data_IF_018670704242
#
_entry.id   IF_018670704242
#
_cell.length_a   1.000
_cell.length_b   1.000
_cell.length_c   1.000
_cell.angle_alpha   90.00
_cell.angle_beta   90.00
_cell.angle_gamma   90.00
#
_symmetry.space_group_name_H-M   'P 1'
#
loop_
_entity.id
_entity.type
_entity.pdbx_description
1 polymer ?
#
# COMPACT_ATOMS: atom_id res chain seq x y z
N UNK A 1 -28.27 -61.75 -60.87
CA UNK A 1 -28.35 -63.13 -60.79
C UNK A 1 -27.55 -63.67 -59.82
N UNK A 2 -28.30 -64.39 -58.72
CA UNK A 2 -27.44 -65.07 -57.40
C UNK A 2 -25.97 -64.64 -56.76
N UNK A 3 -25.87 -64.99 -55.25
CA UNK A 3 -25.05 -65.39 -54.59
C UNK A 3 -24.55 -66.77 -54.95
N UNK A 4 -24.26 -67.55 -53.52
CA UNK A 4 -23.29 -67.36 -52.71
C UNK A 4 -21.93 -68.24 -52.29
N UNK A 5 -21.11 -68.17 -51.60
CA UNK A 5 -20.73 -69.03 -50.64
C UNK A 5 -19.54 -68.92 -49.86
N UNK A 6 -19.64 -69.49 -48.34
CA UNK A 6 -18.70 -69.16 -46.99
C UNK A 6 -17.60 -70.36 -47.14
N UNK A 7 -16.73 -70.42 -46.43
CA UNK A 7 -16.30 -70.85 -44.81
C UNK A 7 -15.26 -70.47 -43.99
N UNK A 8 -16.61 -70.15 -42.61
CA UNK A 8 -15.75 -70.71 -41.47
C UNK A 8 -15.06 -71.06 -40.85
N UNK A 9 -14.30 -70.47 -39.73
CA UNK A 9 -14.15 -70.75 -38.38
C UNK A 9 -12.94 -71.37 -38.12
N UNK A 10 -11.92 -71.00 -37.11
CA UNK A 10 -11.57 -71.28 -35.63
C UNK A 10 -11.08 -70.29 -34.83
N UNK A 11 -11.79 -69.44 -33.57
CA UNK A 11 -11.70 -69.48 -32.38
C UNK A 11 -10.39 -69.44 -31.64
N UNK A 12 -10.15 -68.27 -31.02
CA UNK A 12 -9.35 -67.90 -29.72
C UNK A 12 -10.06 -67.13 -28.61
N UNK A 13 -10.86 -67.37 -28.18
CA UNK A 13 -10.76 -67.54 -26.35
C UNK A 13 -10.52 -65.34 -26.16
N UNK A 14 -11.70 -65.09 -25.28
CA UNK A 14 -11.45 -63.90 -24.32
C UNK A 14 -11.55 -64.37 -23.15
N UNK A 15 -10.66 -63.58 -22.22
CA UNK A 15 -11.61 -62.69 -21.32
C UNK A 15 -11.58 -61.33 -20.73
N UNK A 16 -12.36 -60.53 -20.85
CA UNK A 16 -12.61 -60.12 -19.28
C UNK A 16 -12.33 -58.48 -18.57
N UNK A 17 -12.44 -57.87 -18.21
CA UNK A 17 -12.79 -56.71 -17.45
C UNK A 17 -11.89 -55.78 -17.09
N UNK A 18 -11.44 -54.69 -17.73
CA UNK A 18 -11.69 -53.13 -16.88
C UNK A 18 -12.13 -52.35 -17.36
N UNK A 19 -13.09 -51.59 -16.57
CA UNK A 19 -13.62 -50.18 -16.95
C UNK A 19 -12.60 -49.44 -16.39
N UNK A 20 -12.16 -47.91 -16.85
CA UNK A 20 -12.47 -46.39 -16.00
C UNK A 20 -12.06 -45.56 -17.17
N UNK A 21 -12.70 -44.43 -17.28
CA UNK A 21 -12.81 -42.90 -17.49
C UNK A 21 -12.14 -41.90 -17.11
N UNK A 22 -11.10 -41.90 -18.04
CA UNK A 22 -10.09 -41.00 -17.59
C UNK A 22 -10.72 -39.84 -17.95
N UNK A 23 -11.34 -38.96 -17.15
CA UNK A 23 -11.88 -38.03 -16.80
C UNK A 23 -11.05 -37.13 -15.68
N UNK A 24 -10.42 -37.24 -15.64
CA UNK A 24 -9.79 -36.03 -13.94
C UNK A 24 -8.84 -35.14 -14.93
N UNK A 25 -9.04 -34.03 -14.40
CA UNK A 25 -8.10 -32.47 -13.88
C UNK A 25 -7.29 -32.13 -14.95
N UNK A 26 -8.36 -30.86 -15.45
CA UNK A 26 -8.11 -29.98 -16.24
C UNK A 26 -8.64 -29.27 -15.15
N UNK A 27 -8.10 -28.89 -13.91
CA UNK A 27 -8.43 -27.94 -12.82
C UNK A 27 -7.74 -26.90 -12.40
N UNK A 28 -8.22 -25.75 -12.83
CA UNK A 28 -7.52 -24.71 -12.14
C UNK A 28 -6.39 -24.37 -11.50
N UNK A 29 -5.40 -24.31 -12.44
CA UNK A 29 -3.82 -23.47 -11.88
C UNK A 29 -4.09 -22.18 -11.68
N UNK A 30 -4.67 -21.68 -11.16
CA UNK A 30 -4.99 -19.72 -11.53
C UNK A 30 -5.35 -19.16 -10.20
N UNK A 31 -5.30 -20.02 -8.36
CA UNK A 31 -6.03 -19.55 -8.15
C UNK A 31 -4.53 -19.44 -6.88
N UNK A 32 -3.74 -19.94 -7.36
CA UNK A 32 -2.56 -19.97 -5.97
C UNK A 32 -1.83 -18.88 -5.23
N UNK A 33 -1.38 -17.89 -6.22
CA UNK A 33 -0.53 -16.52 -6.42
C UNK A 33 -1.39 -15.81 -4.69
N UNK A 34 -2.29 -15.91 -4.98
CA UNK A 34 -2.99 -14.79 -4.30
C UNK A 34 -3.21 -15.70 -2.43
N UNK A 35 -3.41 -16.98 -2.17
CA UNK A 35 -3.42 -17.41 -1.41
C UNK A 35 -2.09 -17.79 -0.56
N UNK A 36 -0.80 -17.78 -0.94
CA UNK A 36 -0.05 -17.51 -0.65
C UNK A 36 0.69 -16.88 0.17
N UNK A 37 0.58 -15.28 -1.02
CA UNK A 37 0.11 -13.89 0.17
C UNK A 37 -0.27 -13.76 1.12
N UNK A 38 -1.61 -14.48 1.40
CA UNK A 38 -2.45 -13.67 2.24
C UNK A 38 -1.89 -14.85 3.87
N UNK A 39 -1.29 -16.09 3.48
CA UNK A 39 -1.31 -16.64 4.65
C UNK A 39 0.33 -16.39 5.12
N UNK A 40 1.25 -15.82 4.06
CA UNK A 40 2.33 -15.05 4.50
C UNK A 40 2.34 -13.88 5.50
N UNK A 41 1.17 -13.33 5.02
CA UNK A 41 0.65 -11.96 5.90
C UNK A 41 0.13 -12.52 7.11
N UNK A 42 -0.40 -13.28 7.26
CA UNK A 42 -1.41 -14.29 8.62
C UNK A 42 -0.12 -14.63 9.38
N UNK A 43 1.17 -15.42 8.66
CA UNK A 43 1.91 -15.77 9.75
C UNK A 43 2.78 -14.26 10.30
N UNK A 44 2.96 -13.55 9.38
CA UNK A 44 3.85 -12.30 10.05
C UNK A 44 2.85 -11.66 10.80
N UNK A 45 1.62 -11.63 10.96
CA UNK A 45 0.46 -10.90 12.13
C UNK A 45 1.31 -12.25 13.82
N UNK A 46 1.03 -12.98 13.20
CA UNK A 46 1.63 -14.26 14.19
C UNK A 46 2.57 -13.60 15.19
N UNK A 47 3.46 -13.77 14.20
CA UNK A 47 5.04 -13.61 14.36
C UNK A 47 5.57 -12.22 15.18
N UNK A 48 4.78 -11.23 15.00
CA UNK A 48 4.86 -10.05 15.61
C UNK A 48 3.86 -10.03 16.66
N UNK A 49 3.09 -10.73 17.42
CA UNK A 49 2.31 -11.07 18.22
C UNK A 49 2.34 -9.68 19.56
N UNK A 50 3.53 -9.83 20.66
CA UNK A 50 3.34 -8.66 21.67
C UNK A 50 4.20 -7.86 21.07
N UNK A 51 4.61 -7.25 20.09
CA UNK A 51 5.58 -6.31 19.09
C UNK A 51 4.12 -5.40 18.78
N UNK A 52 2.90 -6.30 18.41
CA UNK A 52 1.51 -5.66 18.31
C UNK A 52 1.15 -4.54 19.30
N UNK A 53 0.94 -5.21 20.60
CA UNK A 53 0.19 -4.80 21.45
C UNK A 53 1.66 -4.01 22.67
N UNK A 54 2.54 -4.15 22.45
CA UNK A 54 3.65 -3.65 23.52
C UNK A 54 4.46 -2.95 22.51
N UNK A 55 4.30 -2.08 22.17
CA UNK A 55 5.06 -1.11 21.30
C UNK A 55 4.69 1.14 21.57
N UNK A 56 5.92 1.76 21.00
CA UNK A 56 5.81 3.03 21.76
C UNK A 56 4.99 3.65 20.80
N UNK A 57 4.45 3.81 19.64
CA UNK A 57 3.27 3.89 19.07
C UNK A 57 1.39 4.14 19.34
N UNK A 58 1.64 3.20 20.65
CA UNK A 58 0.50 3.21 21.69
C UNK A 58 -0.60 3.11 20.68
N UNK A 59 -0.49 1.99 19.59
CA UNK A 59 -1.21 1.18 18.70
C UNK A 59 -1.17 0.03 18.14
N UNK A 60 -1.71 -0.68 17.70
CA UNK A 60 -1.01 -2.11 17.38
C UNK A 60 -0.48 -1.94 15.63
N UNK A 61 0.51 -1.73 15.55
CA UNK A 61 1.45 -1.29 14.83
C UNK A 61 2.71 -1.38 15.11
N UNK A 62 3.29 -2.13 13.74
CA UNK A 62 5.04 -2.16 13.67
C UNK A 62 5.74 -1.57 12.49
N UNK A 63 7.01 -0.52 12.68
CA UNK A 63 7.62 -0.11 11.54
C UNK A 63 8.67 -0.54 11.61
N UNK A 64 9.36 -0.82 10.72
CA UNK A 64 10.56 -1.48 9.66
C UNK A 64 10.79 -0.48 8.75
N UNK A 65 12.20 -0.68 8.70
CA UNK A 65 12.71 0.13 7.25
C UNK A 65 13.92 -0.55 6.90
N UNK A 66 14.31 0.02 5.85
CA UNK A 66 15.62 -0.79 5.00
C UNK A 66 16.36 0.49 4.26
N UNK A 67 17.58 0.63 4.05
CA UNK A 67 18.34 1.46 3.34
C UNK A 67 19.33 0.25 2.68
N UNK A 68 19.21 -0.02 0.87
CA UNK A 68 19.75 -0.33 0.18
C UNK A 68 20.68 0.59 -0.41
N UNK A 69 21.58 0.22 -1.17
CA UNK A 69 22.50 0.95 -1.85
C UNK A 69 21.79 2.44 -2.59
N UNK A 70 20.84 1.97 -3.34
CA UNK A 70 19.79 2.22 -4.31
C UNK A 70 18.64 2.22 -3.78
N UNK A 71 17.74 1.83 -3.19
CA UNK A 71 16.31 1.78 -3.18
C UNK A 71 16.38 2.23 -1.20
N UNK A 72 15.49 2.62 -0.95
CA UNK A 72 14.35 2.64 0.14
C UNK A 72 13.50 2.12 0.65
N UNK A 73 13.09 1.33 1.53
CA UNK A 73 12.09 0.80 1.59
C UNK A 73 11.48 1.06 3.34
N UNK A 74 10.43 1.66 3.63
CA UNK A 74 9.37 1.27 4.91
C UNK A 74 8.47 0.39 4.74
N UNK A 75 8.05 -0.35 5.78
CA UNK A 75 7.15 -0.98 6.04
C UNK A 75 6.33 -0.89 7.33
N UNK A 76 4.95 -0.95 7.10
CA UNK A 76 3.94 -0.79 8.47
C UNK A 76 3.17 -2.00 8.67
N UNK A 77 3.35 -2.86 9.24
CA UNK A 77 2.24 -3.86 10.09
C UNK A 77 1.02 -3.40 10.86
N UNK A 78 0.03 -3.24 10.74
CA UNK A 78 -0.75 -3.02 11.68
C UNK A 78 -2.05 -3.40 11.97
N UNK A 79 -2.55 -3.17 12.98
CA UNK A 79 -4.20 -3.96 13.02
C UNK A 79 -4.93 -2.81 12.91
N UNK A 80 -6.28 -2.73 12.55
CA UNK A 80 -7.23 -1.62 12.19
C UNK A 80 -8.61 -2.43 12.71
N UNK A 81 -9.24 -1.97 13.34
CA UNK A 81 -10.44 -1.40 14.22
C UNK A 81 -11.54 -1.94 13.08
N UNK A 82 -11.49 -2.12 11.85
CA UNK A 82 -12.23 -1.67 10.69
C UNK A 82 -12.72 -3.61 10.21
N UNK A 83 -13.99 -4.25 9.74
CA UNK A 83 -13.95 -5.28 9.20
C UNK A 83 -13.27 -5.45 7.91
N UNK A 84 -12.95 -6.64 7.66
CA UNK A 84 -11.95 -6.61 6.23
C UNK A 84 -13.09 -6.30 5.22
N UNK A 85 -14.22 -6.94 5.19
CA UNK A 85 -14.68 -6.13 3.85
C UNK A 85 -15.33 -5.31 3.52
N UNK A 86 -15.28 -3.81 4.29
CA UNK A 86 -15.04 -2.47 4.54
C UNK A 86 -13.57 -2.10 3.75
N UNK A 87 -12.91 -2.56 4.77
CA UNK A 87 -11.51 -2.05 4.18
C UNK A 87 -11.27 -2.51 2.81
N UNK A 88 -11.13 -4.22 2.09
CA UNK A 88 -11.43 -4.59 1.07
C UNK A 88 -12.27 -3.70 0.08
N UNK A 89 -13.88 -3.62 0.15
CA UNK A 89 -14.45 -2.75 -0.51
C UNK A 89 -13.94 -1.03 -0.74
N UNK A 90 -13.12 -0.59 -0.23
CA UNK A 90 -13.16 0.24 -0.30
C UNK A 90 -11.94 0.61 -1.10
N UNK A 91 -10.44 0.22 -0.48
CA UNK A 91 -9.10 -0.09 -1.08
C UNK A 91 -9.15 -0.55 -2.30
N UNK A 92 -9.59 -2.07 -2.53
CA UNK A 92 -9.50 -3.01 -3.77
C UNK A 92 -10.84 -2.78 -4.64
N UNK A 93 -11.63 -1.84 -4.47
CA UNK A 93 -12.89 -1.88 -6.08
C UNK A 93 -11.97 -1.52 -7.01
N UNK A 94 -12.45 -2.34 -8.40
CA UNK A 94 -11.26 -2.18 -9.26
C UNK A 94 -12.49 -0.61 -9.87
N UNK A 95 -13.33 -0.23 -9.83
CA UNK A 95 -13.94 0.83 -9.87
C UNK A 95 -13.80 2.13 -9.37
N UNK A 96 -14.01 2.42 -7.85
CA UNK A 96 -13.97 3.17 -7.33
C UNK A 96 -12.25 2.98 -6.38
N UNK A 97 -12.08 2.34 -6.19
CA UNK A 97 -10.35 2.22 -5.57
C UNK A 97 -9.83 3.53 -6.08
N UNK A 98 -9.42 3.59 -7.65
CA UNK A 98 -8.69 4.49 -7.49
C UNK A 98 -8.71 5.81 -6.97
N UNK A 99 -10.25 6.12 -7.38
CA UNK A 99 -10.74 7.54 -6.41
C UNK A 99 -10.59 7.60 -5.19
N UNK A 100 -10.47 6.38 -4.55
CA UNK A 100 -10.87 6.37 -2.91
C UNK A 100 -8.85 6.42 -2.62
N UNK A 101 -8.08 5.66 -3.33
CA UNK A 101 -6.74 6.27 -2.81
C UNK A 101 -6.51 7.33 -3.16
N UNK A 102 -6.86 8.43 -3.96
CA UNK A 102 -7.06 9.80 -4.42
C UNK A 102 -7.37 10.18 -2.90
N UNK A 103 -8.21 10.10 -2.53
CA UNK A 103 -9.10 10.28 -1.08
C UNK A 103 -8.34 9.76 0.03
N UNK A 104 -7.64 8.92 0.07
CA UNK A 104 -6.36 8.90 1.03
C UNK A 104 -5.23 9.83 0.76
N UNK A 105 -4.72 9.81 -0.61
CA UNK A 105 -3.20 10.22 -0.51
C UNK A 105 -3.33 12.03 -0.70
N UNK A 106 -4.50 12.34 -0.81
CA UNK A 106 -4.47 13.90 -0.76
C UNK A 106 -4.25 14.32 0.74
N UNK A 107 -4.73 13.05 1.73
CA UNK A 107 -4.28 13.59 3.16
C UNK A 107 -2.60 14.00 3.23
N UNK A 108 -1.95 13.41 2.24
CA UNK A 108 -0.51 13.73 2.71
C UNK A 108 -0.29 15.19 2.77
N UNK A 109 0.20 16.10 3.35
CA UNK A 109 0.26 17.57 3.22
C UNK A 109 1.34 18.14 2.14
N UNK A 110 2.15 16.86 1.78
CA UNK A 110 2.71 17.07 0.36
C UNK A 110 1.89 16.74 -0.92
N UNK A 111 0.53 16.31 -0.87
CA UNK A 111 0.18 15.72 -1.92
C UNK A 111 -0.91 17.01 -2.13
N UNK A 112 -0.77 17.86 -3.38
CA UNK A 112 -1.37 18.86 -3.82
C UNK A 112 -2.17 18.73 -5.07
N UNK A 113 -2.68 17.14 -5.40
CA UNK A 113 -3.76 16.94 -6.52
C UNK A 113 -3.61 15.66 -6.37
N UNK A 114 -4.32 14.78 -6.87
CA UNK A 114 -4.83 13.49 -7.31
C UNK A 114 -6.18 13.19 -8.05
N UNK A 115 -5.66 12.80 -8.86
CA UNK A 115 -6.98 12.23 -9.84
C UNK A 115 -6.84 10.95 -10.11
N UNK A 116 -7.78 10.13 -10.17
CA UNK A 116 -7.84 9.21 -10.75
C UNK A 116 -8.42 9.00 -11.97
N UNK A 117 -7.80 8.64 -12.85
CA UNK A 117 -8.30 8.11 -14.50
C UNK A 117 -8.12 6.78 -14.96
N UNK A 118 -8.95 6.17 -15.60
CA UNK A 118 -8.93 5.01 -16.50
C UNK A 118 -8.61 4.90 -17.65
N UNK A 119 -8.06 4.10 -18.00
CA UNK A 119 -7.98 4.18 -19.75
C UNK A 119 -7.05 2.75 -19.98
N UNK A 120 -7.15 2.56 -21.62
CA UNK A 120 -7.14 1.21 -21.82
C UNK A 120 -5.66 0.51 -21.20
N UNK A 121 -5.26 1.03 -20.65
CA UNK A 121 -3.81 0.79 -20.11
C UNK A 121 -3.86 0.72 -18.50
N UNK A 122 -5.41 0.59 -18.21
CA UNK A 122 -5.39 0.19 -17.05
C UNK A 122 -5.70 1.55 -16.43
N UNK A 123 -5.94 1.48 -14.57
CA UNK A 123 -6.38 2.83 -13.77
C UNK A 123 -5.18 3.33 -13.22
N UNK A 124 -5.03 4.91 -13.64
CA UNK A 124 -4.08 5.69 -13.22
C UNK A 124 -4.19 6.74 -12.51
N UNK A 125 -3.44 7.10 -10.71
CA UNK A 125 -3.49 8.01 -10.39
C UNK A 125 -2.58 9.22 -10.95
N UNK A 126 -2.78 10.30 -11.22
CA UNK A 126 -1.98 11.65 -11.31
C UNK A 126 -2.09 12.65 -9.97
N UNK A 127 -1.03 12.58 -9.67
CA UNK A 127 -0.50 12.79 -8.37
C UNK A 127 0.28 14.20 -8.66
N UNK A 128 0.26 15.07 -7.84
CA UNK A 128 1.13 16.61 -7.93
C UNK A 128 1.87 16.34 -6.39
N UNK A 129 3.17 16.21 -6.37
CA UNK A 129 3.60 16.22 -4.89
C UNK A 129 4.72 17.70 -5.00
N UNK A 130 4.32 18.18 -3.70
CA UNK A 130 4.80 19.67 -3.99
C UNK A 130 5.01 19.76 -2.09
N UNK A 131 5.38 21.45 -1.69
CA UNK A 131 5.62 21.71 -0.46
C UNK A 131 4.74 21.89 0.79
N UNK A 132 5.12 22.09 1.53
CA UNK A 132 3.96 22.27 2.78
C UNK A 132 3.49 23.09 2.73
N UNK A 133 2.86 24.18 1.52
CA UNK A 133 2.07 25.21 1.62
C UNK A 133 1.52 25.13 0.56
N UNK A 134 0.12 25.90 0.37
CA UNK A 134 -0.25 26.49 -0.96
C UNK A 134 0.11 26.49 -2.17
N UNK A 135 0.40 25.50 -3.14
CA UNK A 135 1.13 25.81 -4.55
C UNK A 135 0.19 25.73 -5.64
N UNK A 136 0.42 26.24 -7.31
CA UNK A 136 -0.22 25.52 -8.75
C UNK A 136 0.67 24.72 -9.00
N UNK A 137 -0.19 23.69 -9.69
CA UNK A 137 0.00 22.14 -10.03
C UNK A 137 1.56 23.13 -10.81
N UNK A 138 1.39 23.77 -11.56
CA UNK A 138 2.74 24.36 -12.59
C UNK A 138 4.17 24.30 -11.77
N UNK A 139 3.97 24.40 -10.68
CA UNK A 139 5.37 24.11 -9.38
C UNK A 139 5.25 23.11 -8.32
N UNK A 140 4.92 22.06 -9.17
CA UNK A 140 4.15 20.50 -8.11
C UNK A 140 5.71 19.61 -9.36
N UNK A 141 5.52 18.85 -8.82
CA UNK A 141 6.35 17.83 -9.48
C UNK A 141 4.82 16.62 -9.50
N UNK A 142 4.68 16.34 -10.97
CA UNK A 142 3.63 15.41 -11.20
C UNK A 142 4.52 13.88 -11.00
N UNK A 143 3.28 13.29 -10.63
CA UNK A 143 3.91 11.35 -10.59
C UNK A 143 2.65 10.93 -10.77
N UNK A 144 2.80 9.33 -12.13
CA UNK A 144 1.92 8.93 -12.32
C UNK A 144 2.15 7.46 -11.64
N UNK A 145 1.03 7.36 -10.55
CA UNK A 145 0.82 5.97 -10.56
C UNK A 145 -0.23 5.28 -10.95
N UNK A 146 0.55 3.99 -11.34
CA UNK A 146 -0.54 2.49 -12.33
C UNK A 146 -0.87 2.23 -10.75
N UNK A 147 -2.21 2.04 -10.79
CA UNK A 147 -3.19 1.00 -9.56
C UNK A 147 -3.34 -0.25 -10.68
N UNK A 148 -3.13 -1.34 -9.92
CA UNK A 148 -3.38 -2.59 -9.77
C UNK A 148 -3.91 -3.28 -8.44
N UNK A 149 -4.54 -4.29 -8.69
CA UNK A 149 -5.06 -5.05 -7.90
C UNK A 149 -4.50 -6.50 -8.43
N UNK A 150 -3.07 -6.55 -7.33
CA UNK A 150 -2.35 -7.77 -7.70
C UNK A 150 -2.67 -9.39 -7.41
N UNK A 151 -3.61 -9.09 -6.70
CA UNK A 151 -4.07 -9.95 -6.00
C UNK A 151 -5.39 -10.01 -5.22
N UNK A 152 -6.91 -10.69 -5.11
CA UNK A 152 -8.31 -10.55 -4.61
C UNK A 152 -8.66 -11.94 -4.20
N UNK A 153 -8.93 -12.21 -2.84
CA UNK A 153 -9.30 -13.30 -2.53
C UNK A 153 -10.62 -13.01 -1.39
N UNK A 154 -11.76 -13.59 -1.37
CA UNK A 154 -12.37 -13.15 0.20
C UNK A 154 -11.81 -12.76 1.21
N UNK A 155 -10.77 -13.40 1.49
CA UNK A 155 -10.14 -13.03 3.01
C UNK A 155 -8.65 -12.53 2.39
N UNK A 156 -8.47 -11.74 1.48
CA UNK A 156 -7.23 -11.26 1.33
C UNK A 156 -7.33 -10.47 0.04
N UNK A 157 -6.66 -9.33 -0.08
CA UNK A 157 -6.06 -8.63 -1.24
C UNK A 157 -4.69 -7.85 -1.09
N UNK A 158 -4.62 -7.34 -1.73
CA UNK A 158 -3.19 -6.76 -2.31
C UNK A 158 -3.47 -5.41 -3.89
N UNK A 159 -2.90 -4.80 -3.14
CA UNK A 159 -3.57 -3.13 -3.80
C UNK A 159 -1.68 -2.79 -4.25
N UNK A 160 -1.41 -2.84 -5.44
CA UNK A 160 -0.58 -1.76 -5.54
C UNK A 160 -0.50 -0.60 -6.55
N UNK A 161 0.24 0.68 -5.88
CA UNK A 161 0.02 1.88 -6.71
C UNK A 161 1.74 2.05 -7.18
N UNK A 162 2.43 2.16 -8.62
CA UNK A 162 3.49 2.09 -8.95
C UNK A 162 3.97 3.23 -10.02
N UNK A 163 5.17 4.20 -9.88
CA UNK A 163 5.40 4.65 -10.75
C UNK A 163 7.07 4.81 -11.18
N UNK A 164 7.29 4.94 -12.48
CA UNK A 164 9.07 4.56 -12.72
C UNK A 164 9.55 5.55 -12.57
N UNK A 165 9.22 7.00 -12.23
CA UNK A 165 9.61 8.21 -11.90
C UNK A 165 8.86 9.32 -10.53
N UNK A 166 9.61 9.64 -10.10
CA UNK A 166 8.89 10.76 -8.73
C UNK A 166 10.04 12.27 -9.10
N UNK A 167 9.92 12.85 -7.78
CA UNK A 167 10.63 14.34 -8.37
C UNK A 167 11.97 14.30 -7.42
N UNK A 168 12.86 14.55 -7.98
CA UNK A 168 14.48 15.23 -7.50
C UNK A 168 14.80 13.86 -8.21
N UNK A 169 15.07 13.27 -9.11
CA UNK A 169 15.57 12.20 -9.53
C UNK A 169 15.42 10.23 -8.65
N UNK A 170 14.05 10.63 -8.26
CA UNK A 170 14.04 9.36 -7.53
C UNK A 170 13.03 8.43 -8.43
N UNK A 171 12.87 7.33 -8.35
CA UNK A 171 12.57 6.39 -9.44
C UNK A 171 11.98 4.72 -8.63
N UNK A 172 10.85 3.81 -9.61
CA UNK A 172 10.95 2.84 -8.88
C UNK A 172 9.83 2.90 -7.59
N UNK A 173 8.96 3.81 -7.70
CA UNK A 173 8.20 3.71 -6.62
C UNK A 173 6.94 2.53 -6.45
N UNK A 174 6.51 2.91 -5.34
CA UNK A 174 5.82 1.51 -4.63
C UNK A 174 5.13 1.71 -3.48
N UNK A 175 3.43 2.62 -3.34
CA UNK A 175 2.57 2.45 -2.42
C UNK A 175 2.19 0.84 -2.39
N UNK A 176 2.36 -0.14 -1.90
CA UNK A 176 1.75 -1.35 -1.77
C UNK A 176 0.80 -1.35 -0.35
N UNK A 177 -0.27 -2.28 -0.57
CA UNK A 177 -1.25 -2.22 0.61
C UNK A 177 -1.20 -3.82 0.35
N UNK A 178 -1.06 -4.46 1.51
CA UNK A 178 -2.11 -5.71 1.58
C UNK A 178 -2.65 -5.90 2.38
N UNK A 179 -4.02 -6.80 2.70
CA UNK A 179 -4.53 -7.02 4.28
C UNK A 179 -5.23 -8.55 4.20
N UNK A 180 -5.42 -8.87 5.64
CA UNK A 180 -6.29 -9.68 5.92
C UNK A 180 -7.19 -9.76 7.02
N UNK A 181 -8.54 -10.40 7.31
CA UNK A 181 -9.09 -10.59 8.59
C UNK A 181 -8.57 -11.36 9.75
N UNK A 182 -8.34 -10.45 10.81
CA UNK A 182 -8.11 -11.18 11.78
C UNK A 182 -8.80 -11.01 13.42
N UNK A 183 -10.05 -11.28 12.93
CA UNK A 183 -11.13 -11.55 13.78
C UNK A 183 -12.59 -10.67 13.00
N UNK A 184 -13.70 -10.79 13.70
CA UNK A 184 -14.89 -10.37 12.80
C UNK A 184 -14.99 -8.90 12.79
N UNK A 185 -14.26 -8.00 13.34
CA UNK A 185 -14.05 -6.06 12.93
C UNK A 185 -13.12 -5.45 12.99
N UNK A 186 -12.25 -7.19 12.21
CA UNK A 186 -10.89 -5.94 12.41
C UNK A 186 -10.11 -7.02 11.42
N UNK A 187 -9.04 -5.64 10.92
CA UNK A 187 -8.10 -6.47 9.59
C UNK A 187 -6.28 -5.91 10.35
N UNK A 188 -5.96 -6.71 9.65
CA UNK A 188 -4.53 -6.42 9.62
C UNK A 188 -3.90 -6.33 8.43
N UNK A 189 -3.27 -5.48 8.41
CA UNK A 189 -2.62 -4.34 6.98
C UNK A 189 -1.45 -4.47 7.10
N UNK A 190 -0.72 -4.66 5.68
CA UNK A 190 0.66 -4.57 5.58
C UNK A 190 1.20 -3.42 4.37
N UNK A 191 1.04 -2.45 4.83
CA UNK A 191 1.64 -1.51 3.94
C UNK A 191 3.43 -1.26 3.69
N UNK A 192 3.69 -1.40 2.53
CA UNK A 192 4.82 -1.13 2.11
C UNK A 192 5.36 0.53 0.88
N UNK A 193 6.26 1.41 1.38
CA UNK A 193 6.63 2.60 0.70
C UNK A 193 8.18 2.26 0.74
N UNK A 194 7.95 2.12 -0.47
CA UNK A 194 9.42 2.71 -1.14
C UNK A 194 9.89 3.48 -2.49
N UNK A 195 11.18 3.78 -2.95
CA UNK A 195 11.65 4.09 -4.03
C UNK A 195 13.00 3.78 -4.00
N UNK A 196 13.54 3.65 -5.37
CA UNK A 196 14.76 4.04 -5.79
C UNK A 196 14.98 5.49 -5.90
N UNK A 197 16.60 5.61 -6.16
CA UNK A 197 17.60 6.88 -6.30
C UNK A 197 18.83 6.49 -6.59
N UNK A 198 19.11 7.20 -7.98
CA UNK A 198 20.35 7.10 -8.47
C UNK A 198 21.38 7.70 -7.74
N UNK A 199 22.55 7.46 -8.34
CA UNK A 199 24.21 8.35 -7.72
C UNK A 199 23.58 10.06 -7.46
N UNK A 200 23.42 10.46 -8.57
CA UNK A 200 23.05 11.90 -8.50
C UNK A 200 22.23 12.09 -7.44
N UNK A 201 20.79 11.29 -7.28
CA UNK A 201 19.96 11.49 -6.19
C UNK A 201 20.47 11.10 -5.09
N UNK A 202 21.14 9.79 -4.75
CA UNK A 202 22.34 9.95 -3.29
C UNK A 202 22.98 11.39 -3.19
N UNK A 203 23.50 11.76 -3.69
CA UNK A 203 24.65 13.08 -3.57
C UNK A 203 23.54 14.62 -3.04
N UNK A 204 22.45 14.34 -3.85
CA UNK A 204 21.64 15.20 -3.74
C UNK A 204 21.24 14.84 -2.24
N UNK A 205 20.58 14.03 -2.02
CA UNK A 205 20.00 13.64 -0.79
C UNK A 205 20.65 14.13 0.11
N UNK A 206 21.97 13.67 0.30
CA UNK A 206 23.54 14.07 1.42
C UNK A 206 23.21 15.43 1.72
N UNK A 207 22.83 16.43 0.51
CA UNK A 207 22.82 17.80 0.47
C UNK A 207 21.86 18.43 1.15
N UNK A 208 20.34 17.81 1.24
CA UNK A 208 19.52 18.00 1.76
C UNK A 208 19.45 17.87 3.21
N UNK A 209 19.95 17.10 3.59
CA UNK A 209 19.93 16.12 4.62
C UNK A 209 21.49 16.78 5.72
N UNK A 210 22.03 17.64 4.61
CA UNK A 210 23.47 18.35 5.81
C UNK A 210 22.77 19.94 5.67
N UNK A 211 21.79 20.44 5.59
CA UNK A 211 21.22 21.51 5.95
C UNK A 211 19.53 21.40 6.29
N UNK A 212 18.70 21.27 5.62
CA UNK A 212 17.25 21.32 6.21
C UNK A 212 16.40 19.94 6.86
N UNK A 213 16.80 19.12 6.27
CA UNK A 213 16.93 17.39 6.94
C UNK A 213 17.56 16.80 8.29
N UNK A 214 18.54 17.68 9.02
CA UNK A 214 19.77 17.46 9.72
C UNK A 214 18.75 16.91 10.93
N UNK A 215 17.66 17.67 11.52
CA UNK A 215 17.23 17.70 12.67
C UNK A 215 15.95 16.69 12.05
N UNK A 216 15.80 16.49 11.26
CA UNK A 216 14.49 14.96 10.86
C UNK A 216 14.79 13.53 11.66
N UNK A 217 13.95 13.28 12.16
CA UNK A 217 14.13 11.59 13.20
C UNK A 217 13.18 10.89 12.27
N UNK A 218 12.97 10.16 12.55
CA UNK A 218 11.81 8.66 12.55
C UNK A 218 11.87 8.07 13.52
N UNK A 219 11.16 6.93 13.45
CA UNK A 219 10.85 6.02 15.00
C UNK A 219 11.53 5.24 15.61
N UNK A 220 12.46 4.58 14.39
CA UNK A 220 13.35 3.51 14.79
C UNK A 220 15.21 3.89 15.45
N UNK A 221 14.74 3.69 17.07
CA UNK A 221 15.85 4.22 17.98
C UNK A 221 17.51 3.45 17.89
N UNK A 222 18.02 4.31 17.87
CA UNK A 222 19.51 4.37 17.52
C UNK A 222 20.01 3.99 18.85
N UNK A 223 21.02 2.57 19.64
CA UNK A 223 21.56 2.17 20.77
C UNK A 223 20.03 1.34 21.61
N UNK A 224 20.30 0.29 22.21
CA UNK A 224 19.35 -0.26 23.08
C UNK A 224 18.52 0.62 24.10
N UNK A 225 17.54 -0.10 24.39
CA UNK A 225 16.47 1.12 25.31
C UNK A 225 17.42 1.33 26.78
N UNK A 226 18.16 1.38 26.87
CA UNK A 226 19.09 1.45 27.52
C UNK A 226 19.37 3.36 27.90
N UNK A 227 19.51 4.09 26.86
CA UNK A 227 19.51 5.40 26.62
C UNK A 227 18.72 5.96 27.87
N UNK A 228 19.18 7.12 28.73
CA UNK A 228 17.98 8.00 28.82
C UNK A 228 17.30 8.78 28.23
N UNK A 229 17.10 9.10 27.18
CA UNK A 229 16.85 9.52 26.09
C UNK A 229 17.09 8.53 24.82
N UNK A 230 15.37 8.28 23.43
CA UNK A 230 15.85 7.82 22.40
C UNK A 230 16.22 8.40 21.62
N UNK A 231 17.37 8.08 20.90
CA UNK A 231 17.96 8.66 19.71
C UNK A 231 17.30 7.99 18.80
N UNK A 232 16.28 9.07 17.54
CA UNK A 232 15.59 8.16 16.81
C UNK A 232 16.70 8.52 15.24
N UNK A 233 16.83 7.41 14.39
CA UNK A 233 17.32 7.31 13.36
C UNK A 233 16.96 9.12 12.35
N UNK A 234 17.97 9.08 11.82
CA UNK A 234 18.08 10.04 10.93
C UNK A 234 18.21 10.29 9.71
N UNK A 235 18.35 10.97 8.75
CA UNK A 235 18.96 10.80 7.01
C UNK A 235 17.59 9.93 6.71
N UNK A 236 18.36 9.43 5.67
CA UNK A 236 17.23 8.81 4.69
C UNK A 236 16.44 8.24 5.22
N UNK A 237 17.09 7.02 5.94
CA UNK A 237 16.07 6.54 6.23
C UNK A 237 14.75 6.69 7.27
N UNK A 238 15.60 7.85 8.20
CA UNK A 238 14.43 8.91 9.07
C UNK A 238 13.31 9.53 8.27
N UNK A 239 13.86 9.96 7.36
CA UNK A 239 12.44 10.51 6.28
C UNK A 239 11.50 9.46 5.55
N UNK A 240 12.22 8.42 5.25
CA UNK A 240 11.43 7.65 5.07
C UNK A 240 10.51 6.79 5.76
N UNK A 241 10.57 6.62 7.05
CA UNK A 241 9.91 6.19 8.24
C UNK A 241 8.40 7.04 8.27
N UNK A 242 8.66 8.22 8.58
CA UNK A 242 8.10 9.64 8.72
C UNK A 242 7.14 9.39 7.53
N UNK A 243 7.44 9.26 6.04
CA UNK A 243 6.46 9.05 5.24
C UNK A 243 5.65 7.78 4.75
N UNK A 244 6.39 6.85 5.40
CA UNK A 244 5.82 5.36 5.17
C UNK A 244 4.82 5.61 6.58
N UNK A 245 4.96 6.25 7.67
CA UNK A 245 3.70 6.82 8.91
C UNK A 245 2.73 7.32 8.54
N UNK A 246 3.23 8.63 8.02
CA UNK A 246 2.15 9.36 7.21
C UNK A 246 0.99 8.87 5.54
N UNK A 247 1.67 8.11 5.45
CA UNK A 247 0.83 7.58 4.51
C UNK A 247 -0.62 5.88 5.26
N UNK A 248 0.58 5.72 6.49
CA UNK A 248 -0.43 4.87 7.02
C UNK A 248 -1.82 5.36 7.72
N UNK A 249 -1.34 6.72 8.42
CA UNK A 249 -2.61 7.48 9.24
C UNK A 249 -3.31 8.11 8.12
N UNK A 250 -2.80 8.43 6.89
CA UNK A 250 -3.61 8.63 5.94
C UNK A 250 -4.74 7.64 5.46
N UNK A 251 -4.85 6.09 5.52
CA UNK A 251 -5.40 4.82 5.31
C UNK A 251 -6.21 4.84 6.70
N UNK A 252 -6.19 4.99 7.77
CA UNK A 252 -6.71 4.90 8.87
C UNK A 252 -7.50 5.67 9.03
N UNK A 253 -6.94 7.55 8.48
CA UNK A 253 -8.23 8.47 8.81
C UNK A 253 -9.36 8.18 7.69
N UNK A 254 -8.81 7.87 6.41
CA UNK A 254 -9.45 7.88 5.64
C UNK A 254 -11.01 6.63 5.84
N UNK A 255 -10.30 5.44 6.26
CA UNK A 255 -11.58 4.53 6.63
C UNK A 255 -12.28 4.80 7.94
N UNK A 256 -11.69 5.42 9.37
CA UNK A 256 -12.06 6.01 10.07
C UNK A 256 -13.68 6.73 9.80
N UNK A 257 -13.43 7.33 8.74
CA UNK A 257 -14.45 8.62 7.80
C UNK A 257 -15.11 8.59 6.75
N UNK A 258 -14.98 7.13 6.89
CA UNK A 258 -15.93 6.86 5.44
C UNK A 258 -17.38 7.50 5.23
N UNK A 259 -18.13 7.99 6.47
CA UNK A 259 -19.60 8.28 6.39
C UNK A 259 -19.52 9.79 6.93
N UNK A 260 -17.81 10.26 7.15
CA UNK A 260 -17.60 11.47 7.38
C UNK A 260 -17.53 13.09 6.77
N UNK A 261 -17.89 14.27 6.62
CA UNK A 261 -17.41 14.94 6.18
C UNK A 261 -16.35 15.00 6.02
N UNK A 262 -15.37 16.13 4.41
CA UNK A 262 -14.05 16.12 4.24
C UNK A 262 -13.25 16.84 5.73
N UNK A 263 -13.70 17.60 6.48
CA UNK A 263 -13.47 18.33 7.03
C UNK A 263 -12.68 17.84 8.43
N UNK A 264 -13.58 16.95 8.97
CA UNK A 264 -13.36 16.06 9.78
C UNK A 264 -12.27 14.56 9.08
N UNK A 265 -12.32 14.38 8.03
CA UNK A 265 -11.13 13.68 7.72
C UNK A 265 -9.89 14.04 8.15
N UNK A 266 -10.04 15.68 7.34
CA UNK A 266 -8.77 15.94 7.38
C UNK A 266 -7.99 16.62 8.56
N UNK A 267 -9.11 16.86 9.71
CA UNK A 267 -8.82 17.10 10.88
C UNK A 267 -8.36 15.54 12.07
N UNK A 268 -8.66 14.26 11.06
CA UNK A 268 -8.34 13.45 12.14
C UNK A 268 -6.78 13.38 11.60
N UNK A 269 -6.70 13.07 10.05
CA UNK A 269 -5.02 13.13 9.75
C UNK A 269 -4.26 13.76 10.37
N UNK A 270 -4.82 15.29 10.34
CA UNK A 270 -3.82 15.99 11.35
C UNK A 270 -3.90 15.95 12.53
N UNK A 271 -4.66 15.57 13.63
CA UNK A 271 -4.61 15.53 15.16
C UNK A 271 -3.81 13.91 14.92
N UNK A 272 -3.64 12.81 13.97
CA UNK A 272 -3.06 11.42 14.19
C UNK A 272 -1.47 11.94 13.81
N UNK A 273 -0.68 12.67 12.86
CA UNK A 273 0.04 13.18 13.04
C UNK A 273 0.71 13.63 13.94
N UNK A 274 0.02 14.82 14.77
CA UNK A 274 0.27 15.86 15.81
C UNK A 274 0.45 14.65 17.30
N UNK A 275 -0.04 13.29 17.63
CA UNK A 275 0.60 12.26 18.37
C UNK A 275 1.91 11.68 18.30
N UNK A 276 2.53 12.34 17.39
CA UNK A 276 3.75 12.36 16.70
C UNK A 276 4.97 12.98 16.45
N UNK A 277 4.61 14.57 17.59
CA UNK A 277 5.31 15.71 17.11
C UNK A 277 6.72 15.65 17.06
N UNK A 278 7.26 14.81 17.50
CA UNK A 278 9.05 15.00 17.48
C UNK A 278 9.32 14.60 15.73
N UNK A 279 8.57 13.68 15.26
CA UNK A 279 8.79 12.99 14.33
C UNK A 279 7.73 13.59 13.02
N UNK A 280 6.58 13.75 13.25
CA UNK A 280 5.82 14.44 11.76
C UNK A 280 4.70 15.88 11.75
N UNK A 281 5.44 16.36 13.10
CA UNK A 281 4.69 17.90 13.17
C UNK A 281 5.78 18.48 11.38
N UNK A 282 5.04 19.58 11.39
CA UNK A 282 5.38 20.19 10.18
C UNK A 282 4.92 22.20 9.90
N UNK A 283 3.49 22.06 10.32
CA UNK A 283 2.92 22.88 9.86
C UNK A 283 1.91 23.15 10.93
N UNK A 284 1.16 23.90 11.29
CA UNK A 284 0.27 24.45 11.90
C UNK A 284 -1.66 23.87 11.37
N UNK A 285 -2.29 24.16 12.33
CA UNK A 285 -3.29 23.03 12.28
C UNK A 285 -4.21 23.93 11.33
N UNK A 286 -4.61 25.38 11.17
CA UNK A 286 -5.18 25.94 10.67
C UNK A 286 -4.78 26.18 9.34
N UNK A 287 -3.38 26.06 8.77
CA UNK A 287 -2.65 26.58 7.53
C UNK A 287 -2.83 25.00 6.81
N UNK A 288 -2.44 23.66 8.11
CA UNK A 288 -3.10 22.39 6.96
C UNK A 288 -4.39 22.68 6.48
N UNK A 289 -5.28 22.69 7.13
CA UNK A 289 -6.93 22.18 7.15
C UNK A 289 -7.20 23.72 5.91
N UNK A 290 -6.65 24.73 6.17
CA UNK A 290 -7.11 25.68 4.92
C UNK A 290 -5.93 25.27 3.69
N UNK A 291 -5.01 24.57 3.87
CA UNK A 291 -4.20 24.67 2.46
C UNK A 291 -5.11 23.33 1.68
N UNK A 292 -5.69 22.31 2.75
CA UNK A 292 -6.30 20.86 2.31
C UNK A 292 -7.38 21.52 1.63
N UNK A 293 -8.06 21.97 2.00
CA UNK A 293 -9.78 22.27 1.66
C UNK A 293 -9.68 22.73 0.58
N UNK A 294 -8.91 23.93 0.18
CA UNK A 294 -7.99 24.53 -1.51
C UNK A 294 -7.98 23.03 -2.39
N UNK A 295 -7.36 22.79 -1.70
CA UNK A 295 -6.50 21.66 -2.60
C UNK A 295 -7.37 20.51 -2.96
N UNK A 296 -8.49 20.11 -2.08
CA UNK A 296 -9.69 19.05 -2.81
C UNK A 296 -10.74 19.58 -3.24
N UNK A 297 -11.27 21.00 -3.01
CA UNK A 297 -11.30 21.89 -4.00
C UNK A 297 -11.02 22.50 -5.60
N UNK A 298 -10.21 22.14 -5.39
CA UNK A 298 -9.82 21.96 -7.05
C UNK A 298 -9.41 20.79 -7.70
N UNK A 299 -9.31 19.60 -7.02
CA UNK A 299 -9.45 18.34 -7.18
C UNK A 299 -10.73 18.13 -8.32
N UNK A 300 -11.68 18.92 -7.41
CA UNK A 300 -13.74 18.44 -8.28
C UNK A 300 -13.00 19.73 -9.83
N UNK A 301 -12.44 20.34 -9.92
CA UNK A 301 -12.69 21.65 -10.95
C UNK A 301 -11.21 21.66 -11.78
N UNK A 302 -10.40 21.30 -11.37
CA UNK A 302 -9.17 20.98 -12.57
C UNK A 302 -9.14 19.53 -12.72
N UNK A 303 -9.06 18.82 -14.49
CA UNK A 303 -9.00 17.49 -15.03
C UNK A 303 -7.89 18.37 -15.85
#
# INVERSE_FOLDING_TARGET
>A
MESPHTPRRTRFVRPVWHLLVAALCVGWSALSFGADGGAALLDRYRSLGEQLKNNPFHRPLYLESSEAASTLKGDIYAVVDYPFQVVNGKLNDPAQGPANWCAVLILHLNTKYCHASSGSSGAVLDVNIGRKIEQKLSDTYRVQFRYRVAAATPDYFQVDLTADSGPMSTKDYRIALEAVPVGDARTFLHLTYSYGFGTVGRLAMKTYLATIGSDKVGFTTVGGASAAQPQYIGGVRGLLERNTMRYYLAIDAYLATLDKPLDQRLARWFDATEQYPRQLHEVDRKDYLQMKAQEVQRQQTAR
#
